data_IF_246546026803
#
_entry.id   IF_246546026803
#
_cell.length_a   1.000
_cell.length_b   1.000
_cell.length_c   1.000
_cell.angle_alpha   90.00
_cell.angle_beta   90.00
_cell.angle_gamma   90.00
#
_symmetry.space_group_name_H-M   'P 1'
#
loop_
_entity.id
_entity.type
_entity.pdbx_description
1 polymer ?
#
# COMPACT_ATOMS: atom_id res chain seq x y z
N UNK A 1 17.47 22.75 3.23
CA UNK A 1 15.86 22.23 3.39
C UNK A 1 15.46 20.97 2.99
N UNK A 2 15.37 20.37 3.92
CA UNK A 2 15.03 18.57 4.09
C UNK A 2 13.77 18.14 3.58
N UNK A 3 13.57 17.30 2.80
CA UNK A 3 12.38 16.99 2.28
C UNK A 3 11.95 15.47 2.27
N UNK A 4 11.07 14.67 2.96
CA UNK A 4 10.72 13.85 2.88
C UNK A 4 9.65 13.21 1.96
N UNK A 5 9.50 12.75 1.21
CA UNK A 5 8.37 12.46 0.08
C UNK A 5 8.03 11.26 -0.53
N UNK A 6 6.96 10.60 -0.94
CA UNK A 6 6.17 9.74 -1.59
C UNK A 6 7.22 8.69 -2.02
N UNK A 7 7.52 9.44 -3.15
CA UNK A 7 8.88 8.49 -4.45
C UNK A 7 9.69 8.86 -5.18
N UNK A 8 10.47 8.44 -5.27
CA UNK A 8 11.85 8.93 -5.93
C UNK A 8 11.18 9.87 -7.53
N UNK A 9 10.34 10.03 -8.14
CA UNK A 9 9.92 10.85 -8.94
C UNK A 9 10.14 12.09 -8.76
N UNK A 10 9.18 12.26 -7.40
CA UNK A 10 8.96 14.01 -6.76
C UNK A 10 10.00 14.06 -6.04
N UNK A 11 11.22 13.17 -5.42
CA UNK A 11 12.38 13.55 -5.45
C UNK A 11 13.45 14.16 -6.29
N UNK A 12 13.20 13.63 -7.23
CA UNK A 12 14.07 14.18 -9.06
C UNK A 12 13.46 15.34 -9.69
N UNK A 13 11.96 15.76 -9.36
CA UNK A 13 11.44 17.01 -10.13
C UNK A 13 11.94 17.81 -8.41
N UNK A 14 11.71 17.76 -7.24
CA UNK A 14 12.64 18.68 -6.29
C UNK A 14 13.38 19.20 -6.67
N UNK A 15 14.69 18.34 -6.86
CA UNK A 15 16.36 18.36 -7.35
C UNK A 15 16.74 19.17 -8.09
N UNK A 16 15.23 19.03 -9.30
CA UNK A 16 15.62 19.61 -10.97
C UNK A 16 15.45 20.96 -10.33
N UNK A 17 14.36 21.22 -9.77
CA UNK A 17 14.00 22.59 -9.38
C UNK A 17 14.75 23.32 -8.67
N UNK A 18 15.48 22.59 -7.70
CA UNK A 18 16.54 23.64 -7.23
C UNK A 18 17.53 22.40 -6.53
N UNK A 19 18.97 22.18 -6.92
CA UNK A 19 20.01 21.17 -7.00
C UNK A 19 20.49 21.47 -5.47
N UNK A 20 20.43 22.42 -5.02
CA UNK A 20 20.36 22.48 -3.20
C UNK A 20 19.59 22.28 -2.13
N UNK A 21 18.28 21.06 -2.70
CA UNK A 21 17.46 20.63 -1.70
C UNK A 21 18.25 19.17 -1.88
N UNK A 22 17.68 19.07 -0.48
CA UNK A 22 18.11 17.29 -0.02
C UNK A 22 16.68 16.95 0.26
N UNK A 23 16.14 15.98 -1.02
CA UNK A 23 14.63 15.49 -1.07
C UNK A 23 15.30 13.82 -1.03
N UNK A 24 14.49 13.26 -0.30
CA UNK A 24 13.62 11.52 0.30
C UNK A 24 13.25 10.95 0.10
N UNK A 25 12.75 10.06 -0.87
CA UNK A 25 11.94 9.13 -0.78
C UNK A 25 11.60 8.11 -0.08
N UNK A 26 10.43 8.28 0.61
CA UNK A 26 10.20 7.24 1.87
C UNK A 26 9.06 6.05 1.09
N UNK A 27 9.37 5.60 -0.51
CA UNK A 27 8.53 4.79 -0.86
C UNK A 27 9.18 3.24 -0.56
N UNK A 28 8.16 2.58 -0.03
CA UNK A 28 7.65 1.21 -0.22
C UNK A 28 6.19 0.60 -0.22
N UNK A 29 6.23 -0.43 -1.25
CA UNK A 29 4.52 -1.10 -1.74
C UNK A 29 3.94 -1.83 -0.29
N UNK A 30 3.46 -0.72 0.59
CA UNK A 30 3.14 -1.44 2.20
C UNK A 30 1.86 -2.63 1.94
N UNK A 31 1.59 -2.17 0.50
CA UNK A 31 0.05 -3.40 0.30
C UNK A 31 0.12 -4.81 0.35
N UNK A 32 1.59 -4.89 0.03
CA UNK A 32 2.04 -6.38 0.33
C UNK A 32 3.04 -6.60 1.42
N UNK A 33 3.25 -8.45 1.43
CA UNK A 33 3.70 -9.28 2.66
C UNK A 33 3.43 -8.59 3.56
N UNK A 34 3.69 -8.86 4.87
CA UNK A 34 3.78 -8.76 6.44
C UNK A 34 4.63 -7.52 6.47
N UNK A 35 3.43 -6.52 7.11
CA UNK A 35 3.72 -5.57 7.90
C UNK A 35 4.58 -6.06 9.34
N UNK A 36 5.48 -5.50 9.76
CA UNK A 36 5.95 -5.94 11.26
C UNK A 36 5.56 -4.46 11.98
N UNK A 37 4.81 -4.39 13.39
CA UNK A 37 4.51 -3.76 14.07
C UNK A 37 5.30 -2.89 14.98
N UNK A 38 4.92 -1.74 15.47
CA UNK A 38 6.15 -0.80 16.32
C UNK A 38 7.09 0.31 15.13
N UNK A 39 7.66 0.55 16.14
CA UNK A 39 8.29 1.99 15.22
C UNK A 39 10.03 2.11 14.69
N UNK A 40 10.70 0.53 15.46
CA UNK A 40 12.16 0.39 14.98
C UNK A 40 12.27 -0.29 13.79
N UNK A 41 12.80 1.50 12.95
CA UNK A 41 12.70 1.03 11.62
C UNK A 41 13.43 0.22 10.93
N UNK A 42 14.46 0.08 11.93
CA UNK A 42 15.55 -0.96 11.43
C UNK A 42 15.26 -2.50 11.86
N UNK A 43 14.54 -2.82 12.27
CA UNK A 43 13.76 -4.02 12.40
C UNK A 43 12.86 -4.22 11.44
N UNK A 44 11.69 -3.00 11.16
CA UNK A 44 11.17 -3.06 9.97
C UNK A 44 11.90 -3.14 8.50
N UNK A 45 13.04 -2.35 8.67
CA UNK A 45 13.72 -2.90 6.78
C UNK A 45 14.69 -4.19 6.62
N UNK A 46 14.81 -4.60 7.69
CA UNK A 46 15.33 -6.47 7.55
C UNK A 46 13.74 -6.90 7.74
N UNK A 47 13.01 -7.16 8.00
CA UNK A 47 11.64 -7.76 8.07
C UNK A 47 10.96 -7.38 6.67
N UNK A 48 11.13 -6.72 5.53
CA UNK A 48 11.06 -5.91 4.71
C UNK A 48 11.57 -6.90 3.31
N UNK A 49 13.00 -6.60 4.05
CA UNK A 49 14.02 -7.39 3.09
C UNK A 49 13.42 -8.69 2.63
N UNK A 50 13.46 -9.34 3.92
CA UNK A 50 12.49 -10.64 3.56
C UNK A 50 11.40 -11.07 2.86
N UNK A 51 10.40 -10.10 2.55
CA UNK A 51 9.51 -9.78 2.44
C UNK A 51 9.33 -9.42 0.50
N UNK A 52 10.21 -8.73 0.02
CA UNK A 52 11.09 -8.56 -1.28
C UNK A 52 11.78 -9.43 -1.92
N UNK A 53 12.60 -10.39 -0.89
CA UNK A 53 13.44 -11.74 -1.12
C UNK A 53 12.21 -12.52 -1.40
N UNK A 54 11.44 -12.56 -0.93
CA UNK A 54 10.24 -13.94 -0.92
C UNK A 54 9.28 -13.73 -2.66
N UNK A 55 9.10 -12.52 -2.39
CA UNK A 55 8.71 -12.01 -3.94
C UNK A 55 9.76 -11.79 -5.26
N UNK A 56 10.73 -12.16 -5.28
CA UNK A 56 12.07 -11.76 -5.89
C UNK A 56 12.03 -10.66 -6.16
N UNK A 57 12.01 -9.49 -5.86
CA UNK A 57 12.09 -8.41 -5.79
C UNK A 57 12.98 -7.66 -5.14
N UNK A 58 13.82 -8.15 -4.88
CA UNK A 58 15.23 -7.49 -4.62
C UNK A 58 16.58 -8.80 -5.50
N UNK A 59 17.01 -8.30 -6.42
CA UNK A 59 17.59 -8.83 -7.26
C UNK A 59 18.87 -9.10 -7.10
N UNK A 60 19.38 -7.41 -6.57
CA UNK A 60 20.47 -7.40 -5.94
C UNK A 60 20.83 -7.48 -4.92
N UNK A 61 19.99 -7.79 -3.51
CA UNK A 61 20.06 -7.74 -2.29
C UNK A 61 20.44 -6.57 -1.36
N UNK A 62 19.70 -5.59 -2.42
CA UNK A 62 19.95 -3.85 -2.00
C UNK A 62 19.06 -3.51 -0.93
N UNK A 63 17.47 -3.70 -1.08
CA UNK A 63 16.40 -3.42 -0.69
C UNK A 63 17.10 -3.00 1.31
N UNK A 64 17.43 -3.95 1.55
CA UNK A 64 17.82 -3.91 3.58
C UNK A 64 18.43 -2.65 3.52
N UNK A 65 19.61 -2.39 2.72
CA UNK A 65 20.64 -1.40 2.54
C UNK A 65 19.98 0.11 2.62
N UNK A 66 19.14 -0.10 1.26
CA UNK A 66 18.16 0.98 0.67
C UNK A 66 17.47 1.63 1.79
N UNK A 67 16.78 0.95 2.60
CA UNK A 67 16.15 1.22 3.90
C UNK A 67 16.59 1.58 4.83
N UNK A 68 18.00 1.27 5.53
CA UNK A 68 18.74 1.77 6.14
C UNK A 68 19.25 3.07 5.69
N UNK A 69 19.61 3.17 4.45
CA UNK A 69 20.05 4.43 4.55
C UNK A 69 19.13 5.34 4.45
N UNK A 70 17.74 5.34 4.09
CA UNK A 70 16.62 6.55 4.15
C UNK A 70 16.56 6.36 5.65
N UNK A 71 16.44 5.12 6.70
CA UNK A 71 16.40 5.71 7.95
C UNK A 71 17.02 6.41 8.60
N UNK A 72 18.26 6.25 8.02
CA UNK A 72 19.63 7.41 8.78
C UNK A 72 19.45 8.46 8.25
N UNK A 73 19.07 8.77 7.24
CA UNK A 73 18.84 10.21 6.57
C UNK A 73 17.60 10.97 7.42
N UNK A 74 16.93 9.93 7.70
CA UNK A 74 15.50 10.74 8.45
C UNK A 74 16.14 11.03 9.93
N UNK A 75 16.58 10.16 10.43
CA UNK A 75 17.13 10.07 11.39
C UNK A 75 18.11 11.41 11.98
N UNK A 76 19.39 11.34 10.50
CA UNK A 76 19.83 12.61 10.59
C UNK A 76 19.32 13.99 10.51
N UNK A 77 18.22 13.95 9.71
CA UNK A 77 17.51 15.04 9.62
C UNK A 77 17.03 15.85 10.73
N UNK A 78 16.48 14.95 11.55
CA UNK A 78 15.51 15.53 12.70
C UNK A 78 16.72 15.79 13.85
N UNK A 79 17.80 14.97 13.88
CA UNK A 79 18.77 15.36 14.72
C UNK A 79 19.41 16.60 14.60
N UNK A 80 19.55 17.15 13.43
CA UNK A 80 20.43 18.25 12.53
C UNK A 80 20.36 19.61 12.84
N UNK A 81 18.85 19.57 13.70
CA UNK A 81 18.13 21.07 13.88
C UNK A 81 17.15 21.94 13.23
N UNK A 82 17.78 21.38 12.08
CA UNK A 82 16.62 21.92 10.73
C UNK A 82 15.14 21.64 10.91
N UNK A 83 13.99 22.80 10.24
CA UNK A 83 12.76 22.16 9.91
C UNK A 83 13.15 20.74 9.28
N UNK A 84 12.05 20.20 9.09
CA UNK A 84 11.90 18.71 7.85
C UNK A 84 10.92 19.09 7.62
N UNK A 85 10.82 19.09 6.23
CA UNK A 85 9.28 19.18 5.53
C UNK A 85 9.04 17.81 5.45
N UNK A 86 7.68 17.38 5.08
CA UNK A 86 6.96 16.07 4.96
C UNK A 86 5.73 16.11 3.56
N UNK A 87 6.66 15.69 2.34
CA UNK A 87 5.29 16.59 1.45
C UNK A 87 4.80 15.49 0.38
N UNK A 88 3.67 15.26 1.49
CA UNK A 88 2.94 13.58 0.70
C UNK A 88 1.44 14.10 -0.32
N UNK A 89 1.14 12.82 -0.84
CA UNK A 89 -0.05 13.36 -1.10
C UNK A 89 -1.47 12.52 -0.34
N UNK A 90 -2.69 12.47 -0.87
CA UNK A 90 -3.73 11.95 -0.08
C UNK A 90 -3.67 10.58 -0.19
N UNK A 91 -2.99 9.84 -0.96
CA UNK A 91 -3.44 8.52 -1.51
C UNK A 91 -3.15 7.33 -0.42
N UNK A 92 -3.99 6.58 -0.41
CA UNK A 92 -3.37 5.55 0.72
C UNK A 92 -2.47 5.02 1.35
N UNK A 93 -1.21 4.80 -0.08
CA UNK A 93 0.28 5.08 -0.07
C UNK A 93 0.72 6.23 0.89
N UNK A 94 0.60 7.08 0.40
CA UNK A 94 0.94 8.28 1.01
C UNK A 94 0.91 8.26 2.55
N UNK A 95 -0.59 8.27 2.69
CA UNK A 95 -1.08 8.43 4.64
C UNK A 95 -0.43 6.91 4.80
N UNK A 96 -0.32 6.08 4.09
CA UNK A 96 0.72 5.02 5.52
C UNK A 96 2.57 5.37 5.74
N UNK A 97 3.19 5.89 4.55
CA UNK A 97 4.20 6.45 4.56
C UNK A 97 4.24 7.44 5.31
N UNK A 98 3.62 8.26 5.23
CA UNK A 98 3.52 9.42 6.23
C UNK A 98 2.88 8.82 7.93
N UNK A 99 2.09 7.47 7.82
CA UNK A 99 1.95 6.98 9.61
C UNK A 99 3.31 6.66 10.00
N UNK A 100 3.85 6.05 8.98
CA UNK A 100 5.08 5.15 9.21
C UNK A 100 5.94 6.65 10.17
N UNK A 101 6.01 7.24 9.65
CA UNK A 101 7.63 8.42 10.02
C UNK A 101 6.75 9.23 10.92
N UNK A 102 5.63 9.31 11.22
CA UNK A 102 4.95 9.76 12.26
C UNK A 102 4.71 9.17 13.33
N UNK A 103 4.32 7.67 13.83
CA UNK A 103 4.66 6.86 14.11
C UNK A 103 5.99 7.37 14.82
N UNK A 104 6.55 6.72 13.96
CA UNK A 104 8.58 6.97 14.62
C UNK A 104 8.89 8.26 15.14
N UNK A 105 8.14 9.46 14.60
CA UNK A 105 8.36 10.52 15.27
C UNK A 105 8.21 10.89 16.80
N UNK A 106 6.56 10.39 16.57
CA UNK A 106 6.16 10.33 17.81
C UNK A 106 6.26 9.90 19.45
N UNK A 107 7.82 8.80 19.29
CA UNK A 107 8.36 8.35 20.34
C UNK A 107 9.85 9.42 20.30
N UNK A 108 9.91 10.41 19.76
CA UNK A 108 11.52 10.99 19.62
C UNK A 108 10.74 12.38 20.53
N UNK A 109 11.97 12.99 21.25
CA UNK A 109 11.46 13.97 22.11
C UNK A 109 11.04 15.32 21.55
N UNK A 110 10.19 16.35 22.39
CA UNK A 110 9.22 17.10 22.03
C UNK A 110 9.88 17.94 20.95
N UNK A 111 11.18 18.27 21.50
CA UNK A 111 12.03 19.44 20.38
C UNK A 111 12.51 18.87 18.99
N UNK A 112 12.39 17.33 18.59
CA UNK A 112 12.87 16.93 17.67
C UNK A 112 11.13 16.67 16.87
N UNK A 113 10.08 16.48 17.30
CA UNK A 113 8.77 16.54 16.44
C UNK A 113 8.12 17.63 16.54
N UNK A 114 8.92 19.04 16.92
CA UNK A 114 8.64 20.63 16.50
C UNK A 114 9.32 20.85 15.10
N UNK A 115 9.99 19.96 15.02
CA UNK A 115 11.14 20.40 13.27
C UNK A 115 10.05 19.93 12.03
N UNK A 116 9.20 18.71 12.23
CA UNK A 116 8.11 18.47 11.51
C UNK A 116 7.72 19.44 10.98
N UNK A 117 7.51 19.55 9.62
CA UNK A 117 6.51 20.56 8.86
C UNK A 117 5.87 19.83 7.87
N UNK A 118 4.22 19.89 7.56
CA UNK A 118 3.50 18.71 6.82
C UNK A 118 3.10 19.65 5.78
N UNK A 119 3.22 18.88 4.47
CA UNK A 119 2.62 19.64 3.65
C UNK A 119 1.51 18.53 2.90
N UNK A 120 0.08 18.10 3.03
CA UNK A 120 -0.16 17.50 2.07
C UNK A 120 -1.11 18.18 1.17
N UNK A 121 -1.06 17.72 -0.24
CA UNK A 121 -1.76 17.77 -1.39
C UNK A 121 -2.81 17.20 -1.54
N UNK A 122 -3.63 17.78 -2.47
CA UNK A 122 -5.16 16.90 -2.73
C UNK A 122 -4.53 16.50 -4.25
N UNK A 123 -4.94 15.31 -4.21
CA UNK A 123 -4.30 14.15 -5.56
C UNK A 123 -2.79 13.72 -5.48
N UNK A 124 -2.26 13.32 -6.75
CA UNK A 124 -1.14 12.48 -7.26
C UNK A 124 0.35 13.62 -6.86
N UNK A 125 1.29 13.60 -6.22
CA UNK A 125 1.94 14.60 -6.33
C UNK A 125 2.32 14.71 -8.07
N UNK A 126 2.62 13.51 -8.90
CA UNK A 126 3.14 13.76 -9.92
C UNK A 126 1.96 14.53 -11.20
N UNK A 127 1.60 14.90 -10.51
CA UNK A 127 0.59 16.61 -11.60
C UNK A 127 1.06 17.27 -11.46
N UNK A 128 2.09 17.85 -10.42
CA UNK A 128 2.62 19.14 -10.45
C UNK A 128 3.94 19.08 -10.64
N UNK A 129 4.34 20.03 -11.43
CA UNK A 129 5.39 20.31 -12.54
C UNK A 129 6.56 21.09 -11.73
N UNK A 130 8.00 20.66 -11.69
CA UNK A 130 9.21 20.47 -11.02
C UNK A 130 9.29 22.10 -10.29
N UNK A 131 9.05 23.30 -10.49
CA UNK A 131 8.97 24.45 -9.95
C UNK A 131 7.90 24.24 -8.85
N UNK A 132 6.61 24.13 -9.36
CA UNK A 132 5.79 23.89 -8.58
C UNK A 132 5.56 23.39 -7.20
N UNK A 133 5.94 22.55 -7.10
CA UNK A 133 6.17 20.91 -5.77
C UNK A 133 6.91 21.34 -4.95
N UNK A 134 8.13 22.72 -5.46
CA UNK A 134 8.94 23.22 -4.27
C UNK A 134 8.45 24.73 -3.91
N UNK A 135 7.50 25.52 -4.38
CA UNK A 135 6.88 26.49 -3.70
C UNK A 135 5.91 25.68 -2.97
N UNK A 136 4.80 24.99 -3.16
CA UNK A 136 4.19 24.14 -2.27
C UNK A 136 5.08 23.54 -0.73
N UNK A 137 5.99 22.55 -1.33
CA UNK A 137 6.86 22.30 -0.03
C UNK A 137 7.24 23.55 0.98
N UNK A 138 7.79 24.57 0.48
CA UNK A 138 7.91 25.90 1.00
C UNK A 138 6.74 26.33 1.92
N UNK A 139 6.08 26.15 1.91
CA UNK A 139 4.59 26.64 2.58
C UNK A 139 4.02 25.35 3.56
N UNK A 140 4.79 24.23 4.29
CA UNK A 140 4.50 23.58 4.82
C UNK A 140 4.43 23.62 6.08
N UNK A 141 3.13 23.41 7.51
CA UNK A 141 3.06 23.91 8.11
C UNK A 141 2.95 23.34 9.53
N UNK A 142 3.72 23.24 10.79
CA UNK A 142 3.64 23.17 11.62
C UNK A 142 2.50 21.95 11.93
N UNK A 143 2.77 21.04 12.68
CA UNK A 143 1.95 19.88 12.43
C UNK A 143 1.25 19.93 13.88
N UNK A 144 -0.05 20.12 13.66
CA UNK A 144 -0.91 19.88 14.88
C UNK A 144 -0.18 19.20 16.41
N UNK A 145 -0.64 19.61 17.30
CA UNK A 145 -0.15 18.73 18.86
C UNK A 145 -1.86 17.47 18.79
N UNK A 146 -0.70 16.24 18.65
CA UNK A 146 -1.92 15.16 18.81
C UNK A 146 -1.90 14.69 17.23
N UNK A 147 -1.97 15.69 16.61
CA UNK A 147 -1.68 14.73 15.20
C UNK A 147 -0.66 13.11 15.17
N UNK A 148 0.64 13.41 15.38
CA UNK A 148 1.64 12.11 15.67
C UNK A 148 0.87 11.40 15.63
N UNK A 149 -0.06 11.47 16.95
CA UNK A 149 -0.51 10.23 17.80
C UNK A 149 -1.67 9.57 17.17
N UNK A 150 -2.22 10.29 16.29
CA UNK A 150 -3.65 9.88 14.99
C UNK A 150 -2.92 8.58 14.53
N UNK A 151 -1.56 9.47 13.60
CA UNK A 151 -1.12 8.29 13.07
C UNK A 151 -0.07 7.54 13.38
N UNK A 152 0.34 7.43 14.37
CA UNK A 152 1.01 6.64 14.90
C UNK A 152 -0.17 5.02 15.65
N UNK A 153 -1.25 5.21 15.77
CA UNK A 153 -2.36 4.42 15.68
C UNK A 153 -2.47 4.37 14.49
N UNK A 154 -2.60 4.48 13.57
CA UNK A 154 -2.90 3.88 12.15
C UNK A 154 -1.85 3.41 11.38
N UNK A 155 -0.42 3.53 12.29
CA UNK A 155 0.55 2.26 12.04
C UNK A 155 0.37 1.37 12.44
N UNK A 156 0.29 1.47 13.69
CA UNK A 156 0.11 0.25 14.97
C UNK A 156 -0.70 -0.54 14.32
N UNK A 157 -1.93 0.30 13.71
CA UNK A 157 -3.29 -0.64 13.55
C UNK A 157 -3.22 -1.83 12.00
N UNK A 158 -2.14 -0.96 11.06
CA UNK A 158 -1.96 -1.53 10.06
C UNK A 158 -1.38 -2.50 9.55
N UNK A 159 -0.18 -2.11 10.61
CA UNK A 159 1.01 -3.33 10.81
C UNK A 159 0.91 -4.40 11.91
N UNK A 160 -0.32 -3.80 12.71
CA UNK A 160 -1.05 -5.33 13.92
C UNK A 160 -1.52 -6.24 12.77
N UNK A 161 -1.70 -7.09 13.96
CA UNK A 161 -2.28 -8.32 13.57
C UNK A 161 -4.01 -8.27 13.96
N UNK A 162 -4.81 -7.26 14.36
CA UNK A 162 -5.91 -7.35 14.30
C UNK A 162 -6.66 -6.16 13.10
N UNK A 163 -7.84 -6.38 12.52
CA UNK A 163 -8.00 -5.63 11.69
C UNK A 163 -9.14 -4.93 12.08
N UNK A 164 -9.91 -4.94 13.27
CA UNK A 164 -10.65 -4.11 13.77
C UNK A 164 -10.17 -2.86 14.86
N UNK A 165 -8.74 -3.08 14.87
CA UNK A 165 -8.38 -1.95 15.20
C UNK A 165 -7.80 -0.88 13.54
N UNK A 166 -7.63 -1.47 12.32
CA UNK A 166 -7.88 -0.28 11.32
C UNK A 166 -8.97 0.32 11.64
N UNK A 167 -10.38 -0.19 11.71
CA UNK A 167 -11.84 -0.08 11.46
C UNK A 167 -11.51 1.29 12.66
N UNK A 168 -11.50 0.45 14.02
CA UNK A 168 -11.10 2.01 14.39
C UNK A 168 -10.16 3.28 14.47
N UNK A 169 -9.42 2.86 14.00
CA UNK A 169 -8.20 4.28 13.38
C UNK A 169 -9.21 5.21 12.27
N UNK A 170 -9.64 4.38 11.59
CA UNK A 170 -10.27 4.65 10.42
C UNK A 170 -11.60 5.64 10.49
N UNK A 171 -12.33 5.52 12.06
CA UNK A 171 -13.61 6.45 12.61
C UNK A 171 -12.36 6.99 13.22
N UNK A 172 -11.39 6.81 14.25
CA UNK A 172 -10.65 7.90 14.93
C UNK A 172 -10.34 9.06 13.78
N UNK A 173 -9.68 8.77 12.24
CA UNK A 173 -9.37 9.78 11.84
C UNK A 173 -10.52 10.54 11.12
N UNK A 174 -11.20 10.15 10.68
CA UNK A 174 -12.72 10.80 10.65
C UNK A 174 -13.34 11.44 11.21
N UNK A 175 -12.86 11.36 12.90
CA UNK A 175 -13.62 12.16 13.62
C UNK A 175 -12.70 13.57 13.95
N UNK A 176 -11.51 13.32 13.72
CA UNK A 176 -10.02 14.00 14.00
C UNK A 176 -10.02 15.17 12.73
N UNK A 177 -10.80 14.95 11.60
CA UNK A 177 -10.87 16.05 10.26
C UNK A 177 -9.41 15.50 9.16
N UNK A 178 -9.14 13.85 9.69
CA UNK A 178 -8.00 13.77 9.19
C UNK A 178 -8.29 12.61 7.86
N UNK A 179 -9.48 13.41 6.98
CA UNK A 179 -10.32 12.95 5.69
C UNK A 179 -9.47 12.29 4.65
N UNK A 180 -8.21 12.49 4.02
CA UNK A 180 -7.53 11.06 3.23
C UNK A 180 -7.10 10.10 3.73
N UNK A 181 -6.20 9.96 5.47
CA UNK A 181 -6.10 9.39 5.81
C UNK A 181 -6.91 8.31 6.30
N UNK A 182 -8.66 8.86 6.76
CA UNK A 182 -9.96 7.96 7.26
C UNK A 182 -10.24 7.48 5.16
N UNK A 183 -9.97 8.32 4.17
CA UNK A 183 -10.66 7.70 3.07
C UNK A 183 -9.65 6.19 2.75
N UNK A 184 -8.28 6.37 2.79
CA UNK A 184 -6.95 5.55 2.63
C UNK A 184 -7.63 4.20 3.72
N UNK A 185 -8.10 4.37 5.10
CA UNK A 185 -7.84 3.17 5.76
C UNK A 185 -9.08 2.73 5.69
N UNK A 186 -10.23 3.51 4.67
CA UNK A 186 -11.88 2.54 4.57
C UNK A 186 -11.78 1.76 2.96
N UNK A 187 -10.84 2.45 2.32
CA UNK A 187 -10.41 1.47 1.10
C UNK A 187 -8.93 0.29 1.92
N UNK A 188 -8.57 0.56 2.46
CA UNK A 188 -7.57 -0.72 2.62
C UNK A 188 -8.62 -1.79 3.22
N UNK A 189 -9.46 -1.62 4.40
CA UNK A 189 -10.62 -2.55 4.85
C UNK A 189 -11.28 -2.95 3.54
N UNK A 190 -11.41 -3.08 2.33
CA UNK A 190 -11.97 -3.61 1.07
C UNK A 190 -10.85 -4.31 0.90
N UNK A 191 -9.90 -4.62 1.18
CA UNK A 191 -8.37 -5.60 0.93
C UNK A 191 -9.22 -6.72 2.19
N UNK A 192 -9.86 -6.82 2.98
CA UNK A 192 -10.01 -7.82 3.68
C UNK A 192 -11.20 -8.73 2.60
N UNK A 193 -11.69 -9.95 2.86
CA UNK A 193 -12.58 -10.98 1.99
C UNK A 193 -13.81 -10.25 2.10
N UNK A 194 -14.55 -10.49 1.09
CA UNK A 194 -15.86 -9.46 1.45
C UNK A 194 -17.00 -10.78 1.96
N UNK A 195 -18.09 -10.23 2.59
CA UNK A 195 -18.55 -10.79 2.94
C UNK A 195 -19.43 -12.03 2.12
N UNK A 196 -19.92 -11.33 1.04
CA UNK A 196 -20.93 -12.28 0.05
C UNK A 196 -20.44 -13.27 -0.89
N UNK A 197 -18.94 -12.52 -1.30
CA UNK A 197 -18.21 -13.62 -2.19
C UNK A 197 -16.70 -14.16 -1.36
N UNK A 198 -15.95 -13.16 -1.01
CA UNK A 198 -14.43 -13.86 -0.39
C UNK A 198 -13.88 -13.24 -1.08
N UNK A 199 -14.14 -12.80 -1.93
CA UNK A 199 -13.07 -11.72 -2.87
C UNK A 199 -12.82 -10.61 -1.77
N UNK A 200 -10.97 -9.84 -2.19
CA UNK A 200 -11.04 -8.42 -2.09
C UNK A 200 -11.71 -7.67 -3.13
N UNK A 201 -12.06 -6.23 -2.79
CA UNK A 201 -12.39 -5.44 -4.16
C UNK A 201 -11.49 -5.47 -5.30
N UNK A 202 -9.80 -5.53 -4.98
CA UNK A 202 -9.10 -5.53 -6.21
C UNK A 202 -9.25 -7.02 -6.78
N UNK A 203 -9.97 -8.28 -6.08
CA UNK A 203 -10.06 -9.29 -6.56
C UNK A 203 -11.20 -9.17 -7.58
N UNK A 204 -12.13 -8.88 -7.16
CA UNK A 204 -13.71 -8.68 -7.58
C UNK A 204 -13.19 -7.46 -8.56
N UNK A 205 -12.93 -6.23 -8.92
CA UNK A 205 -12.80 -5.46 -10.04
C UNK A 205 -11.40 -5.99 -11.30
N UNK A 206 -10.81 -6.80 -10.81
CA UNK A 206 -9.75 -7.63 -11.67
C UNK A 206 -10.81 -8.95 -12.11
N UNK A 207 -11.60 -9.69 -11.51
CA UNK A 207 -12.32 -10.43 -12.10
C UNK A 207 -13.67 -9.81 -13.16
N UNK A 208 -14.16 -9.08 -12.83
CA UNK A 208 -15.18 -8.18 -13.81
C UNK A 208 -14.63 -7.48 -15.12
N UNK A 209 -13.15 -7.13 -14.71
CA UNK A 209 -12.35 -6.91 -15.72
C UNK A 209 -12.40 -7.51 -17.18
N UNK A 210 -11.62 -8.89 -16.56
CA UNK A 210 -11.77 -9.81 -17.40
C UNK A 210 -13.01 -10.75 -17.96
N UNK A 211 -14.18 -10.63 -17.57
CA UNK A 211 -15.75 -10.68 -17.76
C UNK A 211 -16.11 -9.74 -18.86
N UNK A 212 -15.63 -8.36 -18.25
CA UNK A 212 -15.45 -7.32 -19.27
C UNK A 212 -14.98 -7.32 -21.02
N UNK A 213 -14.09 -8.73 -20.71
CA UNK A 213 -12.95 -8.76 -22.00
C UNK A 213 -11.65 -7.89 -21.97
N UNK A 214 -11.32 -7.73 -20.46
CA UNK A 214 -9.89 -7.08 -20.45
C UNK A 214 -8.95 -8.19 -20.53
N UNK A 215 -8.00 -8.36 -21.15
CA UNK A 215 -7.29 -9.50 -21.01
C UNK A 215 -5.96 -10.00 -20.71
N UNK A 216 -5.44 -8.41 -21.11
CA UNK A 216 -3.99 -8.73 -20.90
C UNK A 216 -3.40 -7.97 -19.62
N UNK A 217 -2.52 -8.40 -18.87
CA UNK A 217 -2.28 -7.87 -17.48
C UNK A 217 -1.88 -6.65 -17.42
N UNK A 218 -1.26 -5.82 -18.16
CA UNK A 218 -1.12 -4.45 -18.40
C UNK A 218 -2.67 -3.76 -18.40
N UNK A 219 -3.50 -3.70 -19.01
CA UNK A 219 -4.60 -3.46 -19.55
C UNK A 219 -5.42 -3.58 -18.38
N UNK A 220 -5.75 -4.86 -17.32
CA UNK A 220 -6.09 -4.97 -16.53
C UNK A 220 -5.56 -4.22 -14.92
N UNK A 221 -4.16 -3.73 -15.33
CA UNK A 221 -3.76 -2.74 -14.24
C UNK A 221 -4.27 -1.34 -14.59
N UNK A 222 -4.51 -1.19 -15.78
CA UNK A 222 -5.25 0.37 -15.87
C UNK A 222 -6.86 0.29 -15.86
N UNK A 223 -7.19 -1.06 -15.95
CA UNK A 223 -8.51 -1.24 -15.68
C UNK A 223 -9.02 -0.64 -14.10
N UNK A 224 -8.35 -1.66 -13.56
CA UNK A 224 -8.37 -1.58 -11.86
C UNK A 224 -8.31 -0.16 -11.27
N UNK A 225 -6.92 0.31 -12.09
CA UNK A 225 -6.63 1.45 -11.30
C UNK A 225 -7.97 2.87 -11.71
N UNK A 226 -8.67 2.85 -12.73
CA UNK A 226 -9.53 3.50 -13.54
C UNK A 226 -10.54 3.52 -12.68
N UNK A 227 -10.77 2.24 -11.70
CA UNK A 227 -11.53 2.50 -10.98
C UNK A 227 -12.25 2.86 -9.25
N UNK A 228 -10.58 3.48 -8.87
CA UNK A 228 -10.00 3.73 -8.08
C UNK A 228 -10.54 5.39 -7.68
N UNK A 229 -10.62 5.87 -7.33
CA UNK A 229 -10.99 7.43 -6.69
C UNK A 229 -9.63 8.08 -6.94
N UNK A 230 -8.19 7.34 -5.54
CA UNK A 230 -7.45 7.47 -5.71
C UNK A 230 -6.27 6.62 -6.48
N UNK A 231 -5.43 6.42 -7.01
CA UNK A 231 -4.39 5.45 -7.76
C UNK A 231 -3.96 4.82 -6.35
N UNK A 232 -4.02 3.09 -6.16
CA UNK A 232 -3.98 2.78 -4.89
C UNK A 232 -2.42 1.92 -5.16
N UNK A 233 -2.56 0.71 -5.64
CA UNK A 233 -1.58 -0.52 -5.92
C UNK A 233 -0.40 -0.21 -6.65
N UNK A 234 0.16 -0.26 -6.46
CA UNK A 234 1.60 -0.40 -8.12
C UNK A 234 1.48 -1.32 -8.56
N UNK A 235 2.06 -1.50 -10.16
CA UNK A 235 1.95 -2.97 -10.82
C UNK A 235 2.61 -3.88 -10.13
N UNK A 236 3.52 -4.02 -10.06
CA UNK A 236 4.25 -5.49 -9.26
C UNK A 236 3.10 -5.87 -8.13
N UNK A 237 2.58 -4.96 -7.32
CA UNK A 237 1.87 -5.88 -6.10
C UNK A 237 0.24 -6.18 -6.85
N UNK A 238 -0.06 -5.67 -7.49
CA UNK A 238 -1.10 -5.63 -8.66
C UNK A 238 -0.97 -6.91 -9.62
N UNK A 239 0.04 -7.19 -10.12
CA UNK A 239 0.43 -8.65 -10.88
C UNK A 239 0.71 -9.74 -9.69
N UNK A 240 1.25 -9.65 -8.35
CA UNK A 240 0.91 -10.34 -7.65
C UNK A 240 -0.59 -11.17 -7.13
N UNK A 241 -1.15 -10.20 -7.24
CA UNK A 241 -2.72 -10.74 -7.11
C UNK A 241 -3.26 -11.03 -8.28
N UNK A 242 -2.72 -10.78 -9.13
CA UNK A 242 -2.72 -11.54 -10.87
C UNK A 242 -2.53 -13.32 -10.51
N UNK A 243 -1.48 -13.37 -9.97
CA UNK A 243 -0.58 -14.43 -9.91
C UNK A 243 -0.85 -15.50 -8.65
N UNK A 244 -1.54 -14.53 -7.86
CA UNK A 244 -2.71 -15.15 -6.80
C UNK A 244 -3.79 -15.97 -7.11
N UNK A 245 -4.68 -15.23 -8.24
CA UNK A 245 -6.15 -15.77 -8.67
C UNK A 245 -5.56 -16.49 -9.68
N UNK A 246 -4.30 -16.84 -10.58
CA UNK A 246 -3.74 -18.14 -11.13
C UNK A 246 -3.47 -19.54 -10.84
N UNK A 247 -3.18 -19.34 -8.78
CA UNK A 247 -2.74 -19.96 -8.35
C UNK A 247 -3.31 -20.91 -7.50
N UNK A 248 -3.05 -22.40 -6.84
CA UNK A 248 -3.91 -23.08 -6.16
C UNK A 248 -4.38 -24.06 -7.44
N UNK A 249 -4.76 -25.14 -6.95
CA UNK A 249 -5.48 -26.42 -7.13
C UNK A 249 -7.22 -25.94 -7.89
N UNK A 250 -7.65 -24.75 -7.76
CA UNK A 250 -8.85 -24.66 -8.21
C UNK A 250 -8.75 -22.93 -8.30
N UNK A 251 -8.31 -21.96 -9.09
CA UNK A 251 -7.78 -20.90 -9.26
C UNK A 251 -9.41 -20.12 -10.06
N UNK A 252 -9.16 -19.08 -10.23
CA UNK A 252 -9.81 -18.25 -10.43
C UNK A 252 -10.42 -17.65 -12.02
N UNK A 253 -8.37 -16.85 -12.06
CA UNK A 253 -7.89 -17.10 -13.31
C UNK A 253 -7.17 -18.03 -13.76
N UNK A 254 -6.84 -17.86 -15.56
CA UNK A 254 -6.30 -18.82 -15.71
C UNK A 254 -5.16 -18.31 -16.98
N UNK A 255 -4.51 -19.38 -18.35
CA UNK A 255 -4.09 -17.97 -19.15
C UNK A 255 -4.74 -18.61 -20.20
N UNK A 256 -5.14 -17.85 -21.50
CA UNK A 256 -5.45 -18.32 -22.41
C UNK A 256 -4.51 -19.86 -23.51
N UNK A 257 -3.54 -20.05 -23.27
CA UNK A 257 -2.60 -21.17 -23.31
C UNK A 257 -2.57 -22.10 -22.76
N UNK A 258 -3.03 -22.17 -21.03
CA UNK A 258 -3.06 -23.18 -20.07
C UNK A 258 -1.86 -23.15 -19.36
N UNK A 259 -0.91 -22.34 -19.76
CA UNK A 259 0.43 -22.69 -19.22
C UNK A 259 0.36 -21.52 -17.65
N UNK A 260 1.63 -22.20 -16.67
CA UNK A 260 1.15 -20.74 -15.45
C UNK A 260 1.49 -19.32 -15.98
N UNK A 261 1.08 -18.95 -15.16
CA UNK A 261 0.66 -17.55 -15.54
C UNK A 261 2.42 -17.17 -15.18
N UNK A 262 3.19 -16.38 -15.77
CA UNK A 262 4.43 -15.80 -15.86
C UNK A 262 3.76 -14.48 -15.01
N UNK A 263 4.57 -14.38 -13.81
CA UNK A 263 4.73 -12.95 -13.06
C UNK A 263 6.20 -12.37 -13.07
N UNK A 264 6.28 -11.23 -13.13
CA UNK A 264 7.38 -10.65 -13.03
C UNK A 264 7.82 -10.71 -11.52
N UNK A 265 9.24 -10.76 -11.20
CA UNK A 265 10.16 -10.41 -12.02
C UNK A 265 11.00 -11.74 -13.03
N UNK A 266 10.26 -13.00 -11.70
CA UNK A 266 10.82 -14.26 -12.21
C UNK A 266 10.90 -14.75 -12.94
N UNK A 267 10.83 -14.42 -14.72
CA UNK A 267 10.98 -14.39 -16.34
C UNK A 267 11.31 -13.51 -16.81
N UNK A 268 11.76 -12.26 -16.32
CA UNK A 268 11.75 -11.12 -17.05
C UNK A 268 11.87 -10.75 -18.75
N UNK A 269 10.72 -11.45 -19.16
CA UNK A 269 10.48 -11.58 -20.75
C UNK A 269 9.03 -10.69 -20.42
N UNK A 270 9.24 -8.77 -20.03
CA UNK A 270 8.37 -8.58 -20.46
C UNK A 270 7.30 -8.80 -21.77
N UNK A 271 7.82 -8.96 -22.77
CA UNK A 271 7.03 -9.07 -23.81
C UNK A 271 6.19 -10.55 -24.20
N UNK A 272 7.00 -11.49 -23.44
CA UNK A 272 6.09 -12.32 -23.22
C UNK A 272 5.15 -12.94 -21.87
N UNK A 273 5.30 -11.74 -21.00
CA UNK A 273 4.56 -11.36 -20.01
C UNK A 273 2.93 -10.24 -20.50
N UNK A 274 3.36 -9.27 -22.00
CA UNK A 274 2.41 -8.48 -22.20
C UNK A 274 1.80 -9.50 -23.32
N UNK A 275 2.12 -10.29 -23.60
CA UNK A 275 1.24 -11.06 -24.59
C UNK A 275 0.31 -12.23 -23.93
N UNK A 276 -0.17 -12.49 -22.66
CA UNK A 276 -0.26 -13.12 -21.43
C UNK A 276 -1.97 -12.52 -21.84
N UNK A 277 -2.92 -13.49 -22.16
CA UNK A 277 -4.38 -13.24 -21.92
C UNK A 277 -4.86 -14.54 -21.29
N UNK A 278 -5.76 -13.61 -20.01
CA UNK A 278 -5.99 -13.95 -19.17
C UNK A 278 -7.99 -14.73 -19.24
N UNK A 279 -7.98 -15.84 -18.17
CA UNK A 279 -9.66 -15.58 -19.05
C UNK A 279 -10.39 -16.53 -17.92
N UNK A 280 -11.60 -16.34 -16.74
CA UNK A 280 -12.04 -16.70 -15.86
C UNK A 280 -12.25 -18.20 -16.13
N UNK A 281 -11.99 -19.01 -14.81
CA UNK A 281 -12.10 -20.12 -14.64
C UNK A 281 -13.92 -20.22 -14.65
N UNK A 282 -14.23 -21.68 -14.70
CA UNK A 282 -15.45 -21.86 -14.16
C UNK A 282 -15.90 -21.33 -12.95
N UNK A 283 -14.81 -21.82 -12.03
CA UNK A 283 -15.26 -20.48 -10.47
C UNK A 283 -15.09 -19.61 -10.40
N UNK A 284 -14.25 -19.10 -11.00
CA UNK A 284 -14.19 -17.25 -11.50
C UNK A 284 -15.38 -16.57 -12.01
N UNK A 285 -16.03 -17.44 -12.78
CA UNK A 285 -17.62 -17.01 -12.77
C UNK A 285 -18.90 -17.56 -12.04
N UNK A 286 -18.24 -18.57 -11.44
CA UNK A 286 -19.37 -18.43 -10.29
C UNK A 286 -19.44 -17.69 -9.21
N UNK A 287 -18.37 -17.53 -8.76
CA UNK A 287 -17.99 -16.60 -7.54
C UNK A 287 -18.42 -15.14 -8.26
N UNK A 288 -18.48 -14.72 -9.61
CA UNK A 288 -18.87 -13.19 -10.16
C UNK A 288 -20.37 -13.28 -10.08
N UNK A 289 -21.30 -14.32 -9.97
CA UNK A 289 -22.38 -14.35 -10.35
C UNK A 289 -23.50 -14.81 -8.45
N UNK A 290 -22.21 -15.15 -7.94
CA UNK A 290 -22.80 -14.82 -6.44
C UNK A 290 -22.68 -16.64 -5.69
N UNK A 291 -22.29 -17.58 -6.81
CA UNK A 291 -22.11 -18.69 -6.17
C UNK A 291 -20.68 -19.00 -5.51
N UNK A 292 -21.05 -19.27 -4.64
CA UNK A 292 -19.59 -19.91 -3.74
C UNK A 292 -18.83 -18.63 -3.01
N UNK A 293 -18.10 -19.05 -2.40
CA UNK A 293 -17.27 -18.09 -1.59
C UNK A 293 -15.37 -18.63 -1.84
N UNK A 294 -14.81 -17.29 -2.00
CA UNK A 294 -13.49 -17.92 -2.51
C UNK A 294 -12.76 -18.36 -1.04
N UNK A 295 -13.17 -17.66 0.04
CA UNK A 295 -12.60 -18.45 1.36
C UNK A 295 -12.79 -19.75 1.59
N UNK A 296 -12.09 -20.30 1.37
CA UNK A 296 -11.95 -22.13 1.50
C UNK A 296 -11.09 -22.78 1.75
N UNK A 297 -10.87 -24.10 1.40
CA UNK A 297 -9.51 -25.23 1.53
C UNK A 297 -8.32 -24.46 0.94
N UNK A 298 -9.07 -24.46 -0.49
CA UNK A 298 -7.73 -24.01 -1.34
C UNK A 298 -7.43 -22.38 -1.57
N UNK A 299 -7.91 -21.53 -0.42
CA UNK A 299 -7.11 -19.78 -0.74
C UNK A 299 -5.92 -20.28 -0.05
N UNK A 300 -5.29 -18.95 -0.98
CA UNK A 300 -3.75 -19.10 -1.00
C UNK A 300 -4.11 -17.53 0.11
N UNK A 301 -3.48 -18.36 1.15
CA UNK A 301 -2.68 -17.32 2.35
C UNK A 301 -1.80 -16.42 1.94
N UNK A 302 -2.30 -14.87 2.65
CA UNK A 302 -1.90 -13.61 2.05
C UNK A 302 -1.78 -12.43 3.41
N UNK A 303 -1.34 -11.70 3.42
CA UNK A 303 -1.48 -10.75 4.50
C UNK A 303 -1.54 -9.49 3.46
N UNK A 304 -2.42 -8.64 5.10
CA UNK A 304 -2.59 -7.30 4.86
C UNK A 304 -2.37 -6.65 5.93
N UNK A 305 -1.49 -5.90 5.42
CA UNK A 305 -0.29 -5.26 6.82
C UNK A 305 -0.07 -6.29 7.25
N UNK A 306 -0.31 -6.03 8.84
CA UNK A 306 0.03 -7.02 9.53
C UNK A 306 -0.60 -8.60 10.26
N UNK A 307 -1.80 -8.31 9.54
CA UNK A 307 -2.78 -9.31 9.62
C UNK A 307 -2.87 -10.56 8.42
N UNK A 308 -2.83 -11.64 8.51
CA UNK A 308 -2.76 -12.61 8.19
C UNK A 308 -4.19 -13.37 7.30
N UNK A 309 -4.29 -13.40 6.27
CA UNK A 309 -5.88 -13.75 5.44
C UNK A 309 -5.27 -14.94 4.95
N UNK A 310 -6.29 -15.83 5.41
CA UNK A 310 -6.42 -17.51 5.35
C UNK A 310 -7.91 -18.04 5.64
N UNK A 311 -7.38 -19.35 4.96
CA UNK A 311 -9.15 -20.21 5.16
C UNK A 311 -9.83 -20.03 6.13
N UNK A 312 -9.15 -19.60 7.77
CA UNK A 312 -9.81 -19.68 8.55
C UNK A 312 -9.85 -18.37 9.39
N UNK A 313 -9.36 -17.48 8.77
CA UNK A 313 -9.09 -15.99 9.33
C UNK A 313 -11.05 -15.59 9.95
N UNK A 314 -11.96 -15.77 9.23
CA UNK A 314 -13.67 -15.84 9.85
C UNK A 314 -13.52 -14.37 9.95
N UNK A 315 -12.68 -13.17 9.38
CA UNK A 315 -13.06 -12.22 9.44
C UNK A 315 -13.44 -11.46 7.70
N UNK A 316 -14.35 -10.80 7.45
CA UNK A 316 -15.01 -10.05 6.38
C UNK A 316 -15.09 -8.96 6.52
N UNK A 317 -15.42 -7.97 5.17
CA UNK A 317 -16.17 -6.76 4.73
C UNK A 317 -17.36 -6.87 4.51
N UNK A 318 -17.94 -5.82 5.48
CA UNK A 318 -19.49 -6.25 4.49
C UNK A 318 -19.64 -4.60 3.69
N UNK A 319 -19.65 -4.83 2.51
CA UNK A 319 -20.35 -3.50 2.03
C UNK A 319 -21.83 -2.67 2.37
N UNK A 320 -22.51 -3.58 2.99
CA UNK A 320 -24.14 -3.01 3.39
C UNK A 320 -23.61 -1.76 4.77
N UNK A 321 -22.96 -2.50 5.86
CA UNK A 321 -22.90 -1.98 7.01
C UNK A 321 -21.82 -1.19 6.60
N UNK A 322 -20.56 -0.81 5.85
CA UNK A 322 -19.32 -0.48 5.68
C UNK A 322 -18.35 -0.91 6.99
N UNK A 323 -18.38 -2.24 7.67
CA UNK A 323 -17.63 -2.51 8.77
C UNK A 323 -17.84 -4.16 8.43
N UNK A 324 -16.15 -4.39 9.23
CA UNK A 324 -15.43 -5.82 9.50
C UNK A 324 -17.28 -6.19 10.18
N UNK A 325 -17.49 -7.68 9.61
CA UNK A 325 -17.87 -8.76 10.52
C UNK A 325 -17.17 -10.00 10.89
N UNK A 326 -18.05 -10.53 11.62
CA UNK A 326 -17.22 -11.53 12.08
C UNK A 326 -16.06 -12.03 13.56
N UNK A 327 -15.26 -12.75 13.21
CA UNK A 327 -14.48 -12.60 14.44
C UNK A 327 -13.16 -13.05 14.07
N UNK A 328 -12.27 -12.28 14.34
CA UNK A 328 -10.66 -12.77 13.67
C UNK A 328 -10.68 -14.31 14.83
N UNK A 329 -9.72 -15.51 14.74
CA UNK A 329 -8.96 -15.95 15.46
C UNK A 329 -7.87 -15.66 15.91
N UNK A 330 -7.43 -15.66 17.09
CA UNK A 330 -6.27 -15.51 17.88
C UNK A 330 -4.99 -16.26 17.34
#
# INVERSE_FOLDING_TARGET
MRIFTNEVATVNALERADSRIDAFAWQDPLAFGRLVAGNDLEAFANARSFAYAGAHWDEDNVVEEDFKLRNMELTSAFESGEDVCLLFGGSLTDQLQLSQILGWLSERPIPEQAKAKLMQVDGPLSVFGDGALLEIAKVAETIPAGIHAIYAIAWDAVSGADPFAVEAAMERAASEGLASLAAGLARWLQELPSQENGLSITQLQTLDAVRLGIRSPRDLFAAVQATEATPFRINWEFWAVVDGLCSGSDPLLRTASGDPFLCPPRDLAFEAFDAQNLELTERGEALLAGRGNYLGSSFPERWLGGFKIDAESGVFWDYASRKIVGAARV
#
